data_IF_874311597908
#
_entry.id   IF_874311597908
#
_cell.length_a   1.000
_cell.length_b   1.000
_cell.length_c   1.000
_cell.angle_alpha   90.00
_cell.angle_beta   90.00
_cell.angle_gamma   90.00
#
_symmetry.space_group_name_H-M   'P 1'
#
loop_
_entity.id
_entity.type
_entity.pdbx_description
1 polymer ?
#
# COMPACT_ATOMS: atom_id res chain seq x y z
N UNK A 1 58.16 -6.06 -2.48
CA UNK A 1 56.58 -5.87 -2.61
C UNK A 1 56.42 -6.09 -3.92
N UNK A 2 55.89 -7.57 -4.33
CA UNK A 2 55.87 -7.66 -5.63
C UNK A 2 54.43 -7.09 -6.34
N UNK A 3 54.75 -6.71 -7.86
CA UNK A 3 53.38 -6.22 -8.22
C UNK A 3 52.31 -6.46 -8.45
N UNK A 4 51.89 -7.82 -8.35
CA UNK A 4 50.92 -8.31 -8.06
C UNK A 4 50.38 -7.86 -7.05
N UNK A 5 51.04 -7.82 -5.63
CA UNK A 5 50.28 -7.04 -4.33
C UNK A 5 50.09 -4.99 -5.08
N UNK A 6 50.86 -4.32 -5.36
CA UNK A 6 50.47 -3.39 -5.65
C UNK A 6 49.32 -3.16 -6.65
N UNK A 7 49.00 -4.03 -7.68
CA UNK A 7 47.98 -4.40 -8.81
C UNK A 7 46.58 -4.38 -7.61
N UNK A 8 46.65 -5.41 -6.55
CA UNK A 8 45.88 -5.85 -5.79
C UNK A 8 45.10 -4.71 -4.77
N UNK A 9 45.89 -3.85 -4.59
CA UNK A 9 46.46 -2.93 -3.29
C UNK A 9 45.37 -1.91 -4.36
N UNK A 10 45.78 -1.55 -5.83
CA UNK A 10 45.15 -0.47 -6.40
C UNK A 10 43.94 -0.31 -6.95
N UNK A 11 43.71 -2.21 -7.01
CA UNK A 11 42.14 -2.58 -7.38
C UNK A 11 40.85 -1.97 -6.08
N UNK A 12 41.89 -2.66 -5.10
CA UNK A 12 40.88 -1.91 -3.49
C UNK A 12 40.54 -0.80 -3.05
N UNK A 13 41.72 0.22 -3.75
CA UNK A 13 41.58 1.59 -3.37
C UNK A 13 40.33 2.06 -4.10
N UNK A 14 40.57 1.97 -5.34
CA UNK A 14 39.83 2.30 -6.45
C UNK A 14 38.30 2.14 -5.79
N UNK A 15 38.06 0.97 -5.93
CA UNK A 15 36.81 0.18 -5.36
C UNK A 15 36.26 0.47 -4.08
N UNK A 16 37.21 1.36 -3.45
CA UNK A 16 36.37 1.84 -2.08
C UNK A 16 36.00 3.35 -2.91
N UNK A 17 36.45 4.01 -3.81
CA UNK A 17 35.73 5.10 -4.68
C UNK A 17 35.06 5.40 -5.11
N UNK A 18 34.33 3.76 -5.25
CA UNK A 18 32.92 3.36 -6.41
C UNK A 18 31.65 4.06 -4.82
N UNK A 19 31.04 5.17 -5.20
CA UNK A 19 30.09 5.77 -4.85
C UNK A 19 29.11 4.52 -4.11
N UNK A 20 28.74 4.18 -3.00
CA UNK A 20 27.45 3.95 -2.01
C UNK A 20 26.11 4.31 -2.34
N UNK A 21 25.16 3.08 -3.14
CA UNK A 21 24.01 3.38 -3.08
C UNK A 21 23.18 3.05 -1.85
N UNK A 22 22.27 3.74 -1.56
CA UNK A 22 21.55 3.69 -0.14
C UNK A 22 20.26 4.19 -0.06
N UNK A 23 19.21 4.31 0.56
CA UNK A 23 18.22 5.06 0.71
C UNK A 23 18.32 6.08 0.78
N UNK A 24 19.35 7.28 1.17
CA UNK A 24 19.54 8.49 0.68
C UNK A 24 20.09 8.97 -0.25
N UNK A 25 21.10 8.00 -1.48
CA UNK A 25 21.58 8.06 -2.62
C UNK A 25 21.45 7.36 -3.66
N UNK A 26 20.76 7.39 -4.92
CA UNK A 26 19.61 7.08 -5.60
C UNK A 26 20.35 7.38 -6.73
N UNK A 27 21.60 7.82 -6.95
CA UNK A 27 22.28 7.90 -8.47
C UNK A 27 22.53 6.90 -8.37
N UNK A 28 21.81 5.93 -9.32
CA UNK A 28 22.31 4.65 -10.00
C UNK A 28 23.17 5.28 -11.40
N UNK A 29 22.94 6.04 -11.84
CA UNK A 29 23.55 6.18 -13.54
C UNK A 29 25.09 6.66 -12.95
N UNK A 30 25.53 7.25 -12.21
CA UNK A 30 27.07 7.85 -11.66
C UNK A 30 27.10 6.69 -10.80
N UNK A 31 26.71 5.54 -10.01
CA UNK A 31 26.95 4.49 -9.73
C UNK A 31 27.56 3.28 -10.66
N UNK A 32 26.56 3.35 -11.05
CA UNK A 32 26.87 2.18 -12.88
C UNK A 32 27.80 2.67 -13.57
N UNK A 33 28.11 3.98 -13.93
CA UNK A 33 29.48 4.20 -14.74
C UNK A 33 30.97 4.21 -13.91
N UNK A 34 30.80 4.16 -12.40
CA UNK A 34 32.13 3.84 -11.73
C UNK A 34 32.14 2.39 -11.41
N UNK A 35 31.20 1.72 -11.63
CA UNK A 35 31.51 0.37 -11.60
C UNK A 35 31.93 -0.05 -12.94
N UNK A 36 30.87 0.20 -13.80
CA UNK A 36 31.71 -0.34 -15.00
C UNK A 36 32.89 -0.22 -15.71
N UNK A 37 33.49 1.33 -15.55
CA UNK A 37 34.80 1.82 -15.53
C UNK A 37 35.66 1.03 -14.58
N UNK A 38 35.47 0.43 -13.46
CA UNK A 38 36.65 -0.25 -12.60
C UNK A 38 36.30 -1.90 -12.92
N UNK A 39 35.33 -2.01 -13.21
CA UNK A 39 35.24 -3.92 -13.81
C UNK A 39 35.87 -3.51 -15.45
N UNK A 40 35.89 -3.09 -16.42
CA UNK A 40 36.60 -2.97 -17.33
C UNK A 40 38.02 -2.56 -16.78
N UNK A 41 38.63 -1.75 -16.42
CA UNK A 41 39.80 -1.11 -15.87
C UNK A 41 40.52 -2.75 -15.64
N UNK A 42 39.87 -3.14 -15.09
CA UNK A 42 40.32 -4.32 -14.20
C UNK A 42 40.40 -6.21 -14.96
N UNK A 43 39.71 -6.01 -15.82
CA UNK A 43 39.02 -6.84 -16.55
C UNK A 43 38.31 -8.08 -15.73
N UNK A 44 37.41 -7.70 -15.31
CA UNK A 44 36.71 -8.76 -14.64
C UNK A 44 35.69 -9.45 -15.17
N UNK A 45 35.23 -10.31 -15.75
CA UNK A 45 34.79 -11.21 -16.43
C UNK A 45 33.51 -12.20 -15.75
N UNK A 46 34.01 -12.65 -14.42
CA UNK A 46 33.03 -13.28 -13.40
C UNK A 46 31.82 -13.20 -13.14
N UNK A 47 30.86 -12.79 -13.25
CA UNK A 47 29.58 -12.35 -12.72
C UNK A 47 29.05 -12.77 -11.55
N UNK A 48 30.01 -13.99 -11.00
CA UNK A 48 29.77 -14.00 -9.49
C UNK A 48 30.07 -12.53 -9.06
N UNK A 49 31.74 -12.33 -9.45
CA UNK A 49 32.33 -11.49 -8.90
C UNK A 49 31.87 -9.97 -8.75
N UNK A 50 31.91 -10.47 -10.11
CA UNK A 50 31.14 -8.57 -10.52
C UNK A 50 29.03 -8.43 -9.50
N UNK A 51 28.37 -9.24 -9.14
CA UNK A 51 27.68 -9.24 -8.38
C UNK A 51 27.73 -9.14 -6.93
N UNK A 52 28.78 -10.00 -6.27
CA UNK A 52 29.38 -9.61 -4.80
C UNK A 52 30.06 -8.18 -4.99
N UNK A 53 30.87 -7.52 -5.84
CA UNK A 53 31.01 -6.40 -5.56
C UNK A 53 30.12 -5.28 -6.03
N UNK A 54 28.81 -5.51 -6.43
CA UNK A 54 27.86 -4.59 -6.55
C UNK A 54 26.74 -5.03 -5.51
N UNK A 55 27.12 -5.89 -4.84
CA UNK A 55 26.39 -6.09 -3.42
C UNK A 55 27.36 -5.02 -2.00
N UNK A 56 28.43 -5.32 -2.08
CA UNK A 56 29.23 -4.38 -1.31
C UNK A 56 28.90 -2.94 -1.08
N UNK A 57 28.32 -2.26 -2.66
CA UNK A 57 28.27 -0.84 -2.91
C UNK A 57 26.45 -1.03 -3.14
N UNK A 58 26.06 -1.25 -2.92
CA UNK A 58 24.17 -1.27 -2.42
C UNK A 58 23.66 -1.88 -1.05
N UNK A 59 23.46 -0.52 -0.82
CA UNK A 59 23.29 -1.02 0.85
C UNK A 59 21.57 -0.65 1.48
N UNK A 60 20.63 -1.03 2.29
CA UNK A 60 19.27 -0.75 2.43
C UNK A 60 17.97 -1.27 1.37
N UNK A 61 17.59 -0.78 0.99
CA UNK A 61 16.37 -1.22 0.86
C UNK A 61 16.39 -1.63 -0.70
N UNK A 62 17.45 -1.06 -1.40
CA UNK A 62 17.44 -1.58 -2.95
C UNK A 62 18.39 -2.67 -3.07
N UNK A 63 19.01 -3.58 -1.83
CA UNK A 63 19.69 -4.88 -1.49
C UNK A 63 18.61 -5.77 -1.80
N UNK A 64 17.69 -5.96 -1.54
CA UNK A 64 16.47 -6.47 -1.77
C UNK A 64 15.90 -7.01 -3.42
N UNK A 65 16.65 -5.85 -4.25
CA UNK A 65 16.50 -6.11 -5.76
C UNK A 65 17.38 -7.05 -6.11
N UNK A 66 18.64 -7.02 -5.60
CA UNK A 66 19.95 -7.43 -6.02
C UNK A 66 18.98 -8.98 -5.65
N UNK A 67 18.98 -9.43 -4.46
CA UNK A 67 19.13 -10.48 -4.51
C UNK A 67 17.48 -11.24 -5.23
N UNK A 68 16.79 -10.59 -5.58
CA UNK A 68 15.76 -11.08 -6.01
C UNK A 68 16.06 -11.43 -7.51
N UNK A 69 16.88 -10.81 -7.96
CA UNK A 69 17.64 -11.25 -9.68
C UNK A 69 18.75 -12.44 -9.69
N UNK A 70 19.13 -13.18 -8.78
CA UNK A 70 19.48 -14.24 -8.53
C UNK A 70 19.33 -15.65 -9.01
N UNK A 71 18.94 -16.22 -10.42
CA UNK A 71 17.68 -17.20 -10.31
C UNK A 71 18.61 -18.05 -10.38
N UNK A 72 17.90 -19.51 -11.15
CA UNK A 72 18.50 -20.63 -11.22
C UNK A 72 18.10 -21.44 -13.13
N UNK A 73 18.92 -21.92 -13.43
CA UNK A 73 18.96 -22.11 -14.91
C UNK A 73 18.09 -23.72 -14.79
N UNK A 74 17.71 -24.11 -15.96
CA UNK A 74 16.81 -25.25 -16.20
C UNK A 74 17.50 -26.56 -15.27
N UNK A 75 18.91 -26.27 -15.30
CA UNK A 75 19.75 -27.55 -14.95
C UNK A 75 20.24 -27.28 -12.81
N UNK A 76 19.28 -26.00 -12.80
CA UNK A 76 19.17 -25.94 -11.19
C UNK A 76 20.70 -25.32 -10.89
N UNK A 77 21.19 -24.93 -11.86
CA UNK A 77 22.98 -24.22 -11.73
C UNK A 77 22.54 -22.91 -11.25
N UNK A 78 22.95 -22.11 -10.58
CA UNK A 78 22.74 -20.33 -9.87
C UNK A 78 22.93 -19.54 -10.90
N UNK A 79 22.20 -18.56 -11.90
CA UNK A 79 22.59 -17.54 -12.78
C UNK A 79 22.57 -16.18 -11.99
N UNK A 80 23.36 -15.34 -12.24
CA UNK A 80 23.98 -14.33 -11.69
C UNK A 80 23.63 -13.24 -12.46
N UNK A 81 23.06 -12.43 -12.36
CA UNK A 81 22.77 -11.08 -13.54
C UNK A 81 24.32 -10.01 -13.59
N UNK A 82 23.90 -10.10 -15.05
CA UNK A 82 25.10 -9.00 -15.53
C UNK A 82 24.77 -7.81 -15.07
N UNK A 83 25.67 -6.54 -15.19
CA UNK A 83 25.90 -5.20 -14.67
C UNK A 83 24.58 -4.64 -15.33
N UNK A 84 24.13 -4.58 -16.34
CA UNK A 84 22.80 -3.89 -16.96
C UNK A 84 21.60 -4.46 -16.44
N UNK A 85 21.66 -6.02 -16.07
CA UNK A 85 20.63 -5.96 -15.17
C UNK A 85 20.01 -5.54 -14.08
N UNK A 86 21.02 -5.54 -12.99
CA UNK A 86 21.51 -5.26 -12.12
C UNK A 86 20.90 -3.47 -12.15
N UNK A 87 21.15 -2.65 -12.85
CA UNK A 87 21.21 -1.23 -13.14
C UNK A 87 20.08 -1.34 -13.55
N UNK A 88 19.32 -1.80 -14.51
CA UNK A 88 17.91 -1.55 -14.82
C UNK A 88 16.83 -1.93 -13.83
N UNK A 89 17.19 -2.83 -12.79
CA UNK A 89 16.16 -3.28 -11.69
C UNK A 89 16.64 -2.45 -10.38
N UNK A 90 17.56 -1.91 -10.82
CA UNK A 90 17.73 -0.46 -9.37
C UNK A 90 16.63 0.57 -9.99
N UNK A 91 16.98 1.29 -11.24
CA UNK A 91 16.52 2.47 -11.89
C UNK A 91 14.61 1.84 -11.76
N UNK A 92 14.23 0.64 -12.05
CA UNK A 92 13.06 0.13 -12.05
C UNK A 92 12.47 0.36 -10.83
N UNK A 93 13.37 0.28 -10.08
CA UNK A 93 13.02 0.12 -7.89
C UNK A 93 13.00 1.32 -7.53
N UNK A 94 14.19 2.28 -8.24
CA UNK A 94 13.97 4.05 -7.78
C UNK A 94 12.50 4.55 -7.99
N UNK A 95 12.28 4.55 -9.62
CA UNK A 95 11.04 4.99 -9.95
C UNK A 95 9.36 4.49 -9.49
N UNK A 96 9.87 3.12 -9.16
CA UNK A 96 8.47 2.63 -8.33
C UNK A 96 8.15 2.86 -6.64
N UNK A 97 9.61 3.18 -6.23
CA UNK A 97 9.50 3.29 -5.19
C UNK A 97 9.27 4.57 -4.37
N UNK A 98 7.80 4.75 -3.96
CA UNK A 98 7.82 5.91 -2.95
C UNK A 98 8.35 5.44 -2.34
N UNK A 99 8.62 7.38 -1.35
CA UNK A 99 9.18 7.02 -0.08
C UNK A 99 8.40 6.64 0.89
N UNK A 100 8.42 5.91 2.23
CA UNK A 100 7.38 5.20 3.15
C UNK A 100 6.78 6.43 3.57
N UNK A 101 7.83 7.44 3.80
CA UNK A 101 7.23 9.00 4.83
C UNK A 101 5.82 9.45 3.77
N UNK A 102 6.38 9.83 2.48
CA UNK A 102 5.55 10.09 1.41
C UNK A 102 4.46 9.40 1.37
N UNK A 103 4.53 7.97 1.59
CA UNK A 103 3.69 6.86 0.99
C UNK A 103 2.48 7.15 2.57
N UNK A 104 2.97 7.21 4.06
CA UNK A 104 2.42 7.49 4.72
C UNK A 104 1.59 8.83 5.47
N UNK A 105 2.68 9.86 4.81
CA UNK A 105 1.78 11.21 4.73
C UNK A 105 0.21 11.01 3.84
N UNK A 106 0.67 10.79 2.29
CA UNK A 106 -0.59 10.84 1.78
C UNK A 106 -1.36 9.42 2.18
N UNK A 107 -1.31 8.43 2.75
CA UNK A 107 -2.72 7.81 3.44
C UNK A 107 -3.10 8.52 4.70
N UNK A 108 -2.64 9.37 5.50
CA UNK A 108 -3.04 10.15 6.40
C UNK A 108 -4.41 11.27 6.21
N UNK A 109 -3.38 11.58 4.72
CA UNK A 109 -4.42 12.76 4.09
C UNK A 109 -5.10 12.45 3.18
N UNK A 110 -5.11 11.06 2.73
CA UNK A 110 -6.70 10.73 1.79
C UNK A 110 -7.85 11.04 2.57
N UNK A 111 -8.55 10.96 1.75
CA UNK A 111 -9.92 11.50 2.33
C UNK A 111 -11.02 11.31 1.47
N UNK A 112 -11.70 10.50 1.10
CA UNK A 112 -13.31 10.48 0.45
C UNK A 112 -14.06 11.37 0.17
N UNK A 113 -14.46 11.82 -1.18
CA UNK A 113 -15.88 12.72 -1.52
C UNK A 113 -16.93 11.83 -0.82
N UNK A 114 -17.78 13.15 -0.82
CA UNK A 114 -18.85 12.53 0.03
C UNK A 114 -19.54 11.80 -1.29
N UNK A 115 -19.56 11.71 -2.57
CA UNK A 115 -20.01 10.98 -4.01
C UNK A 115 -18.82 10.07 -4.59
N UNK A 116 -17.90 10.15 -3.56
CA UNK A 116 -16.96 8.42 -3.70
C UNK A 116 -17.71 7.18 -3.20
N UNK A 117 -16.96 6.40 -4.17
CA UNK A 117 -17.00 4.97 -3.94
C UNK A 117 -16.46 4.16 -2.93
N UNK A 118 -16.53 3.63 -2.08
CA UNK A 118 -16.01 3.19 -0.94
C UNK A 118 -14.96 2.13 -1.27
N UNK A 119 -15.68 1.38 -2.56
CA UNK A 119 -15.52 0.19 -2.68
C UNK A 119 -13.32 0.58 -3.50
N UNK A 120 -14.09 1.35 -4.43
CA UNK A 120 -12.99 2.18 -5.35
C UNK A 120 -11.71 2.92 -4.25
N UNK A 121 -12.12 3.56 -3.21
CA UNK A 121 -11.19 4.27 -2.40
C UNK A 121 -10.21 3.48 -1.61
N UNK A 122 -10.94 2.22 -0.90
CA UNK A 122 -10.58 1.08 -0.50
C UNK A 122 -9.39 0.77 -1.15
N UNK A 123 -9.97 0.29 -2.43
CA UNK A 123 -8.98 -0.38 -3.29
C UNK A 123 -7.69 0.61 -3.47
N UNK A 124 -7.84 1.74 -3.69
CA UNK A 124 -6.28 2.82 -3.75
C UNK A 124 -5.77 2.95 -2.22
N UNK A 125 -6.44 3.05 -1.35
CA UNK A 125 -6.02 3.16 0.09
C UNK A 125 -5.32 1.60 0.40
N UNK A 126 -5.62 0.24 -0.05
CA UNK A 126 -5.22 -0.95 0.30
C UNK A 126 -3.68 -0.91 -0.46
N UNK A 127 -4.08 -0.28 -1.69
CA UNK A 127 -2.43 -0.54 -2.35
C UNK A 127 -1.77 0.31 -2.33
N UNK A 128 -1.86 1.06 -1.67
CA UNK A 128 -0.78 2.59 -0.91
C UNK A 128 0.04 1.61 -0.03
N UNK A 129 -0.89 1.28 0.96
CA UNK A 129 -0.84 0.62 2.29
C UNK A 129 0.36 -0.94 2.12
N UNK A 130 -0.41 -1.44 1.02
CA UNK A 130 0.53 -2.62 0.88
C UNK A 130 1.97 -2.26 -0.09
N UNK A 131 2.41 -0.95 -0.49
CA UNK A 131 3.75 -0.57 -0.60
C UNK A 131 4.55 -0.62 0.34
N UNK A 132 3.99 -0.22 1.85
CA UNK A 132 4.62 -0.13 3.00
C UNK A 132 5.70 -1.60 3.51
N UNK A 133 6.12 -1.93 4.30
CA UNK A 133 6.82 -2.77 4.59
C UNK A 133 6.27 -2.97 6.27
N UNK A 134 6.21 -4.40 7.18
CA UNK A 134 5.95 -4.34 8.20
C UNK A 134 5.86 -3.46 9.50
N UNK A 135 6.84 -2.86 9.38
CA UNK A 135 7.08 -1.35 10.47
C UNK A 135 6.32 -0.06 10.28
N UNK A 136 6.39 -0.10 8.73
CA UNK A 136 5.58 1.40 8.67
C UNK A 136 4.23 1.26 8.49
N UNK A 137 3.94 0.16 8.44
CA UNK A 137 2.76 -0.27 8.61
C UNK A 137 1.58 -0.03 9.57
N UNK A 138 2.85 0.13 10.70
CA UNK A 138 2.40 0.22 12.03
C UNK A 138 2.27 1.81 12.09
N UNK A 139 2.62 2.47 11.64
CA UNK A 139 2.24 4.29 11.79
C UNK A 139 0.80 4.45 10.96
N UNK A 140 0.14 3.65 10.68
CA UNK A 140 -1.56 3.90 9.61
C UNK A 140 -2.27 2.77 11.19
N UNK A 141 -3.23 3.60 11.54
CA UNK A 141 -4.08 3.17 12.17
C UNK A 141 -5.17 3.11 12.23
N UNK A 142 -6.27 2.49 12.21
CA UNK A 142 -7.75 2.29 12.83
C UNK A 142 -8.72 4.10 12.17
N UNK A 143 -8.10 4.58 12.95
CA UNK A 143 -8.31 6.01 13.62
C UNK A 143 -7.98 6.44 12.16
N UNK A 144 -7.04 6.30 11.57
CA UNK A 144 -6.50 7.11 10.61
C UNK A 144 -7.61 6.94 9.00
N UNK A 145 -7.59 6.05 9.22
CA UNK A 145 -8.49 5.41 8.15
C UNK A 145 -9.97 5.80 8.39
N UNK A 146 -10.29 6.09 9.55
CA UNK A 146 -11.36 6.70 10.20
C UNK A 146 -11.81 7.93 9.51
N UNK A 147 -11.12 9.05 9.95
CA UNK A 147 -10.78 10.44 8.79
C UNK A 147 -10.84 10.24 7.88
N UNK A 148 -10.32 9.53 7.21
CA UNK A 148 -10.06 8.82 5.49
C UNK A 148 -12.22 9.08 5.20
N UNK A 149 -12.80 8.16 5.64
CA UNK A 149 -13.95 8.28 5.53
C UNK A 149 -15.30 8.68 6.42
N UNK A 150 -14.72 9.82 6.80
CA UNK A 150 -15.74 10.82 7.45
C UNK A 150 -16.95 11.32 7.13
N UNK A 151 -16.37 11.36 5.35
CA UNK A 151 -17.58 12.23 5.07
C UNK A 151 -18.64 10.99 4.48
N UNK A 152 -18.52 9.76 4.86
CA UNK A 152 -19.47 8.55 4.44
C UNK A 152 -19.84 8.14 5.87
N UNK A 153 -20.49 9.29 6.40
CA UNK A 153 -21.11 8.97 7.65
C UNK A 153 -21.87 7.92 8.33
N UNK A 154 -22.41 7.01 7.73
CA UNK A 154 -22.80 5.70 8.13
C UNK A 154 -22.09 4.82 7.97
N UNK A 155 -21.29 4.56 7.00
CA UNK A 155 -20.15 3.65 7.08
C UNK A 155 -19.11 3.96 8.12
N UNK A 156 -18.85 5.40 8.10
CA UNK A 156 -18.17 5.82 9.09
C UNK A 156 -18.47 5.08 10.91
N UNK A 157 -19.94 5.45 11.04
CA UNK A 157 -20.14 5.09 12.27
C UNK A 157 -20.05 3.57 12.81
N UNK A 158 -20.65 2.47 11.52
CA UNK A 158 -20.75 1.26 12.08
C UNK A 158 -18.78 0.50 11.75
N UNK A 159 -18.17 1.43 11.48
CA UNK A 159 -16.50 1.11 11.30
C UNK A 159 -15.95 1.44 12.71
N UNK A 160 -16.47 2.40 13.05
CA UNK A 160 -16.36 3.07 14.98
C UNK A 160 -17.35 2.46 15.65
N UNK A 161 -18.51 1.73 15.47
CA UNK A 161 -19.10 1.01 16.36
C UNK A 161 -18.59 -0.37 16.56
N UNK A 162 -18.05 -0.77 15.47
CA UNK A 162 -17.14 -2.48 15.35
C UNK A 162 -15.89 -2.20 16.73
N UNK A 163 -15.87 -1.37 16.59
CA UNK A 163 -14.82 -1.58 18.05
C UNK A 163 -12.81 -1.41 17.93
N UNK A 164 -12.78 -0.70 19.21
CA UNK A 164 -11.58 -0.07 19.10
C UNK A 164 -10.39 -0.62 18.69
N UNK A 165 -10.68 -2.36 18.57
CA UNK A 165 -9.69 -3.75 18.31
C UNK A 165 -9.83 -4.21 17.38
N UNK A 166 -10.72 -3.72 16.18
CA UNK A 166 -10.49 -4.17 14.96
C UNK A 166 -8.59 -4.10 13.90
N UNK A 167 -9.00 -4.94 13.16
CA UNK A 167 -7.81 -4.64 12.17
C UNK A 167 -8.22 -3.76 11.06
N UNK A 168 -7.48 -3.01 9.91
CA UNK A 168 -7.75 -2.47 9.01
C UNK A 168 -8.55 -3.24 8.21
N UNK A 169 -8.13 -4.78 7.77
CA UNK A 169 -8.97 -5.22 7.11
C UNK A 169 -10.46 -5.59 7.58
N UNK A 170 -10.65 -5.68 8.80
CA UNK A 170 -12.21 -5.64 9.17
C UNK A 170 -12.50 -4.34 8.78
N UNK A 171 -12.21 -3.26 9.03
CA UNK A 171 -12.56 -2.04 9.24
C UNK A 171 -13.31 -1.33 7.52
N UNK A 172 -12.08 -2.02 6.42
CA UNK A 172 -12.13 -1.92 5.14
C UNK A 172 -13.65 -2.89 5.02
N UNK A 173 -14.13 -4.04 5.58
CA UNK A 173 -14.83 -4.27 4.93
C UNK A 173 -16.27 -4.35 5.39
N UNK A 174 -16.27 -4.19 6.75
CA UNK A 174 -17.11 -3.09 7.26
C UNK A 174 -17.33 -2.07 6.33
N UNK A 175 -16.86 -1.11 6.08
CA UNK A 175 -17.50 -0.52 5.50
C UNK A 175 -17.92 -0.13 3.78
N UNK A 176 -17.17 -1.00 3.73
CA UNK A 176 -17.83 -1.50 2.15
C UNK A 176 -19.65 -2.12 2.37
N UNK A 177 -19.16 -3.19 2.97
CA UNK A 177 -20.54 -3.55 3.64
C UNK A 177 -22.02 -2.56 3.95
N UNK A 178 -21.64 -1.74 4.40
CA UNK A 178 -22.68 -0.91 4.70
C UNK A 178 -22.98 0.30 3.85
N UNK A 179 -21.74 0.73 3.01
CA UNK A 179 -22.18 1.47 1.80
C UNK A 179 -22.83 0.67 0.92
N UNK A 180 -22.70 -0.74 0.73
CA UNK A 180 -23.43 -1.54 -0.12
C UNK A 180 -25.04 -2.04 0.37
N UNK A 181 -25.36 -1.51 1.51
CA UNK A 181 -26.31 -1.98 2.01
C UNK A 181 -27.26 -0.66 1.90
N UNK A 182 -26.69 0.14 2.25
CA UNK A 182 -27.42 1.88 2.20
C UNK A 182 -28.06 2.20 1.12
N UNK A 183 -26.60 1.94 -0.36
CA UNK A 183 -27.13 2.21 -2.03
C UNK A 183 -28.16 1.12 -2.24
N UNK A 184 -28.28 0.17 -1.53
CA UNK A 184 -29.61 -1.05 -1.79
C UNK A 184 -30.99 -0.53 -1.35
N UNK A 185 -30.56 0.26 -0.19
CA UNK A 185 -32.11 0.54 0.84
C UNK A 185 -32.46 1.71 0.38
N UNK A 186 -31.10 2.52 0.19
CA UNK A 186 -31.72 4.09 -1.20
C UNK A 186 -32.41 3.83 -2.22
N UNK A 187 -32.02 2.55 -3.02
CA UNK A 187 -32.88 2.50 -4.57
C UNK A 187 -33.96 1.97 -4.24
N UNK A 188 -34.50 0.90 -3.20
CA UNK A 188 -35.95 0.45 -2.87
C UNK A 188 -36.83 1.67 -2.25
N UNK A 189 -36.22 2.90 -1.44
CA UNK A 189 -37.32 3.80 -1.37
C UNK A 189 -37.63 4.77 -2.44
N UNK A 190 -37.01 4.91 -3.68
CA UNK A 190 -36.59 5.50 -4.95
C UNK A 190 -37.87 4.84 -5.94
N UNK A 191 -37.93 3.75 -5.65
CA UNK A 191 -38.92 2.78 -7.05
C UNK A 191 -39.95 3.01 -6.39
N UNK A 192 -40.07 3.33 -5.41
CA UNK A 192 -41.67 3.42 -4.35
C UNK A 192 -42.58 4.11 -5.42
N UNK A 193 -42.55 4.73 -6.57
CA UNK A 193 -43.67 4.84 -7.75
C UNK A 193 -44.31 4.26 -8.20
N UNK A 194 -45.01 3.47 -7.55
CA UNK A 194 -46.46 2.81 -7.82
C UNK A 194 -47.49 3.17 -7.42
N UNK A 195 -48.46 3.60 -8.21
CA UNK A 195 -49.71 3.93 -7.61
C UNK A 195 -50.29 3.16 -6.62
N UNK A 196 -50.22 3.53 -5.66
CA UNK A 196 -51.25 3.11 -4.21
C UNK A 196 -52.58 4.36 -4.05
N UNK A 197 -53.30 4.05 -5.23
CA UNK A 197 -55.07 4.43 -5.21
C UNK A 197 -55.50 3.86 -4.07
N UNK A 198 -55.15 4.04 -2.82
CA UNK A 198 -56.56 3.69 -1.86
C UNK A 198 -56.73 4.93 -0.95
N UNK A 199 -58.17 5.42 -1.51
CA UNK A 199 -58.54 6.26 -0.44
C UNK A 199 -59.41 5.48 0.86
N UNK A 200 -59.05 6.37 1.91
CA UNK A 200 -59.49 5.93 3.24
C UNK A 200 -59.42 7.37 3.60
N UNK A 201 -60.36 7.96 3.45
CA UNK A 201 -60.79 9.15 4.35
C UNK A 201 -60.73 9.18 6.04
N UNK A 202 -59.62 10.05 6.33
CA UNK A 202 -60.11 10.49 7.90
C UNK A 202 -60.34 11.65 8.57
N UNK A 203 -61.51 12.09 8.46
CA UNK A 203 -61.63 13.45 9.36
C UNK A 203 -60.59 13.70 10.58
N UNK A 204 -59.83 15.21 10.10
CA UNK A 204 -59.44 15.72 12.11
C UNK A 204 -60.06 15.71 12.92
N UNK A 205 -60.04 15.36 13.89
CA UNK A 205 -60.66 15.79 15.00
C UNK A 205 -59.38 15.31 16.15
N UNK A 206 -59.06 16.25 16.90
CA UNK A 206 -57.75 16.35 18.00
C UNK A 206 -58.64 15.70 19.49
N UNK A 207 -58.18 14.99 19.72
CA UNK A 207 -58.08 14.88 21.31
C UNK A 207 -57.10 14.11 22.05
N UNK A 208 -56.63 14.72 23.00
CA UNK A 208 -55.63 14.06 23.78
C UNK A 208 -55.94 13.25 24.59
N UNK A 209 -55.71 11.75 24.90
CA UNK A 209 -55.12 11.41 26.64
C UNK A 209 -54.23 9.98 26.27
N UNK A 210 -53.08 9.85 26.62
CA UNK A 210 -52.31 8.52 27.12
C UNK A 210 -52.84 7.08 26.97
N UNK A 211 -52.19 6.18 26.29
CA UNK A 211 -51.35 5.43 26.78
C UNK A 211 -49.95 4.68 26.11
N UNK A 212 -49.13 4.08 27.03
CA UNK A 212 -47.87 3.74 26.29
C UNK A 212 -47.79 2.47 25.39
N UNK A 213 -46.94 2.19 24.24
CA UNK A 213 -46.42 1.30 23.79
C UNK A 213 -46.52 1.24 21.93
N UNK A 214 -45.17 0.81 21.51
CA UNK A 214 -45.22 1.01 19.92
C UNK A 214 -44.69 2.40 19.06
N UNK A 215 -43.17 2.82 19.58
CA UNK A 215 -42.89 3.17 17.84
C UNK A 215 -41.19 2.30 18.24
N UNK A 216 -41.45 1.58 18.19
CA UNK A 216 -39.95 0.45 17.78
C UNK A 216 -40.28 -0.74 16.49
N UNK A 217 -40.28 -0.04 15.55
CA UNK A 217 -39.77 -1.35 14.36
C UNK A 217 -39.30 -0.27 12.85
N UNK A 218 -37.91 -0.41 13.58
CA UNK A 218 -37.12 -1.26 12.82
C UNK A 218 -36.29 -0.92 11.78
N UNK A 219 -35.31 -0.09 12.00
CA UNK A 219 -33.43 -0.47 11.08
C UNK A 219 -32.60 -0.81 12.49
N UNK A 220 -32.76 -2.04 13.27
CA UNK A 220 -31.90 -2.58 13.60
C UNK A 220 -31.15 -3.73 12.59
N UNK A 221 -30.29 -3.64 11.57
CA UNK A 221 -29.84 -4.53 11.10
C UNK A 221 -28.47 -5.30 12.68
N UNK A 222 -29.05 -5.95 13.30
CA UNK A 222 -28.63 -6.98 14.39
C UNK A 222 -27.01 -7.29 13.19
N UNK A 223 -25.89 -6.99 13.93
CA UNK A 223 -24.58 -7.53 13.58
C UNK A 223 -24.51 -8.67 14.00
N UNK A 224 -25.05 -10.09 13.29
CA UNK A 224 -24.17 -11.16 14.21
C UNK A 224 -23.02 -11.34 14.24
N UNK A 225 -22.42 -12.04 15.60
CA UNK A 225 -21.14 -12.53 15.56
C UNK A 225 -21.02 -13.91 14.51
N UNK A 226 -19.63 -13.90 13.90
CA UNK A 226 -18.70 -15.19 13.32
C UNK A 226 -17.50 -14.43 13.52
#
# INVERSE_FOLDING_TARGET
MTEELIKNQNKLMQFQCIQVLSDSNKDVDAWYNQMKAWITLYQITDEKEIFNNCKFKVIGKSIHCLNALVTKDVDNNIVYPSLEEIRDALLEFHDLYMDPEDIIDKLKNMAISTRGNIKEFNKEYKELYNKLDEDDRRCISVSDYLKSIFNKKEAWKGVKLAGKRISLAKAFSTAELIDEVENECGKRTSNSNGNSSYNQKFNSHNNKIFNNNDIKQICVVTYLYI
#
